data_IF_114611060147
#
_entry.id   IF_114611060147
#
_cell.length_a   1.000
_cell.length_b   1.000
_cell.length_c   1.000
_cell.angle_alpha   90.00
_cell.angle_beta   90.00
_cell.angle_gamma   90.00
#
_symmetry.space_group_name_H-M   'P 1'
#
loop_
_entity.id
_entity.type
_entity.pdbx_description
1 polymer ?
#
# COMPACT_ATOMS: atom_id res chain seq x y z
N UNK A 1 -12.68 10.97 -18.95
CA UNK A 1 -12.03 11.03 -17.17
C UNK A 1 -11.98 10.01 -16.63
N UNK A 2 -11.31 8.60 -16.73
CA UNK A 2 -11.84 7.78 -16.46
C UNK A 2 -11.98 7.40 -14.89
N UNK A 3 -13.04 7.84 -14.40
CA UNK A 3 -13.03 7.55 -12.86
C UNK A 3 -13.55 6.28 -12.63
N UNK A 4 -11.89 5.56 -12.74
CA UNK A 4 -12.14 4.03 -11.79
C UNK A 4 -11.88 4.53 -10.27
N UNK A 5 -12.78 3.93 -9.61
CA UNK A 5 -12.93 4.19 -8.09
C UNK A 5 -11.55 3.69 -7.30
N UNK A 6 -10.58 4.67 -7.38
CA UNK A 6 -9.32 4.39 -6.87
C UNK A 6 -9.78 4.22 -5.03
N UNK A 7 -9.99 2.97 -3.88
CA UNK A 7 -10.12 3.54 -3.02
C UNK A 7 -8.79 4.22 -2.19
N UNK A 8 -9.05 4.94 -1.45
CA UNK A 8 -7.62 5.67 -0.79
C UNK A 8 -7.96 5.36 0.71
N UNK A 9 -6.86 5.38 1.10
CA UNK A 9 -6.44 5.25 2.62
C UNK A 9 -4.83 6.34 3.27
N UNK A 10 -5.63 6.79 4.25
CA UNK A 10 -5.12 7.62 4.76
C UNK A 10 -4.25 7.38 6.47
N UNK A 11 -4.58 6.23 6.89
CA UNK A 11 -4.00 5.45 7.67
C UNK A 11 -3.02 3.71 7.66
N UNK A 12 -2.55 3.53 7.83
CA UNK A 12 -2.50 1.89 8.00
C UNK A 12 -3.30 0.99 8.31
N UNK A 13 -3.90 1.64 9.27
CA UNK A 13 -5.12 0.89 9.88
C UNK A 13 -6.33 0.93 9.14
N UNK A 14 -6.54 2.15 8.26
CA UNK A 14 -7.82 1.48 6.91
C UNK A 14 -6.90 0.59 5.96
N UNK A 15 -6.18 0.95 5.26
CA UNK A 15 -5.65 -0.02 4.55
C UNK A 15 -5.77 -1.63 4.88
N UNK A 16 -5.08 -1.71 6.36
CA UNK A 16 -5.18 -2.96 6.96
C UNK A 16 -6.41 -3.78 7.15
N UNK A 17 -7.50 -3.28 7.47
CA UNK A 17 -8.39 -3.55 7.11
C UNK A 17 -9.32 -4.11 6.07
N UNK A 18 -9.30 -2.95 5.05
CA UNK A 18 -9.04 -3.95 3.66
C UNK A 18 -8.72 -4.50 2.88
N UNK A 19 -7.41 -4.84 3.57
CA UNK A 19 -6.46 -6.06 2.61
C UNK A 19 -6.79 -7.40 3.69
N UNK A 20 -7.41 -7.35 4.97
CA UNK A 20 -7.61 -8.60 5.90
C UNK A 20 -9.21 -8.89 4.87
N UNK A 21 -10.09 -7.98 4.67
CA UNK A 21 -11.19 -8.37 4.22
C UNK A 21 -11.49 -8.85 2.37
N UNK A 22 -10.24 -8.70 1.92
CA UNK A 22 -10.09 -9.03 0.62
C UNK A 22 -10.03 -10.78 0.48
N UNK A 23 -11.43 -10.77 0.06
CA UNK A 23 -11.52 -12.31 -0.37
C UNK A 23 -10.27 -13.45 -0.74
N UNK A 24 -9.50 -13.44 -2.00
CA UNK A 24 -8.75 -13.57 -2.56
C UNK A 24 -8.00 -12.61 -3.27
N UNK A 25 -6.95 -13.03 -3.59
CA UNK A 25 -6.07 -12.43 -5.30
C UNK A 25 -4.82 -11.42 -5.14
N UNK A 26 -4.45 -10.61 -6.07
CA UNK A 26 -3.58 -9.70 -6.18
C UNK A 26 -4.25 -8.38 -6.19
N UNK A 27 -3.43 -7.40 -5.45
CA UNK A 27 -3.59 -6.09 -5.49
C UNK A 27 -2.86 -5.18 -6.20
N UNK A 28 -2.47 -4.72 -6.41
CA UNK A 28 -1.92 -3.21 -7.08
C UNK A 28 -2.09 -2.08 -6.12
N UNK A 29 -1.40 -1.79 -5.36
CA UNK A 29 -1.42 -0.45 -4.05
C UNK A 29 -0.27 0.71 -4.72
N UNK A 30 -0.52 1.87 -4.76
CA UNK A 30 0.08 2.83 -5.03
C UNK A 30 -0.02 4.04 -4.08
N UNK A 31 1.29 4.34 -3.32
CA UNK A 31 1.55 4.82 -2.71
C UNK A 31 2.00 6.44 -2.66
N UNK A 32 1.44 6.80 -2.37
CA UNK A 32 2.33 8.81 -2.46
C UNK A 32 2.70 9.21 -1.32
N UNK A 33 3.61 9.54 -0.99
CA UNK A 33 4.70 10.26 0.08
C UNK A 33 4.10 11.59 -0.47
N UNK A 34 4.79 12.15 1.42
CA UNK A 34 4.52 13.45 1.48
C UNK A 34 5.59 13.67 0.76
N UNK A 35 6.32 13.37 0.36
CA UNK A 35 7.89 14.16 -0.96
C UNK A 35 8.46 12.70 -1.92
N UNK A 36 8.46 13.19 -3.03
CA UNK A 36 9.15 12.47 -4.08
C UNK A 36 7.59 11.69 -5.08
N UNK A 37 8.66 10.68 -5.43
CA UNK A 37 7.74 9.93 -6.66
C UNK A 37 6.53 8.88 -5.76
N UNK A 38 5.08 9.15 -6.64
CA UNK A 38 4.39 8.05 -6.16
C UNK A 38 4.77 6.51 -6.68
N UNK A 39 4.81 5.39 -5.29
CA UNK A 39 5.62 4.26 -6.07
C UNK A 39 4.25 3.41 -5.57
N UNK A 40 4.47 1.89 -6.88
CA UNK A 40 3.61 0.94 -6.92
C UNK A 40 4.35 -0.17 -6.53
N UNK A 41 2.89 -0.84 -5.59
CA UNK A 41 3.07 -2.12 -4.94
C UNK A 41 2.33 -3.34 -5.49
N UNK A 42 2.74 -4.75 -5.17
CA UNK A 42 2.14 -5.39 -5.90
C UNK A 42 2.00 -6.19 -4.37
N UNK A 43 0.50 -6.52 -3.81
CA UNK A 43 -0.14 -7.05 -2.62
C UNK A 43 -0.25 -8.58 -3.34
N UNK A 44 0.27 -9.60 -2.91
CA UNK A 44 -0.10 -11.30 -2.50
C UNK A 44 -1.03 -11.54 -1.73
N UNK A 45 -2.12 -12.02 -1.63
CA UNK A 45 -3.15 -12.01 -0.32
C UNK A 45 -2.56 -13.17 0.28
N UNK A 46 -2.73 -13.99 -0.43
CA UNK A 46 -2.44 -15.22 -0.14
C UNK A 46 -0.96 -15.65 0.65
N UNK A 47 -0.09 -15.04 0.07
CA UNK A 47 1.25 -15.16 0.79
C UNK A 47 1.52 -14.16 1.80
N UNK A 48 0.63 -12.87 2.17
CA UNK A 48 0.43 -11.64 2.75
C UNK A 48 1.81 -11.33 2.32
N UNK A 49 2.28 -11.06 1.50
CA UNK A 49 3.31 -10.90 0.77
C UNK A 49 3.30 -9.14 0.23
N UNK A 50 4.19 -8.37 0.12
CA UNK A 50 3.68 -7.06 -0.49
C UNK A 50 5.28 -6.80 -1.63
N UNK A 51 5.19 -6.74 -2.49
CA UNK A 51 6.68 -6.46 -3.52
C UNK A 51 6.57 -5.33 -3.91
N UNK A 52 7.68 -3.93 -4.30
CA UNK A 52 7.70 -2.91 -4.76
C UNK A 52 7.50 -3.60 -6.37
N UNK A 53 6.98 -2.69 -7.07
CA UNK A 53 7.05 -3.35 -8.85
C UNK A 53 8.14 -2.50 -9.19
N UNK A 54 8.77 -2.02 -9.07
CA UNK A 54 9.99 -1.09 -9.66
C UNK A 54 11.45 -1.83 -9.55
N UNK A 55 10.98 -2.65 -8.53
CA UNK A 55 12.81 -3.56 -8.44
C UNK A 55 12.68 -4.72 -7.66
N UNK A 56 11.24 -5.54 -7.39
CA UNK A 56 10.82 -6.53 -7.41
C UNK A 56 11.59 -6.48 -5.82
N UNK A 57 11.54 -5.89 -4.93
CA UNK A 57 11.96 -5.99 -3.68
C UNK A 57 10.88 -6.20 -2.88
N UNK A 58 10.82 -7.66 -2.12
CA UNK A 58 9.41 -7.75 -0.89
C UNK A 58 10.27 -7.31 0.41
N UNK A 59 8.97 -6.87 0.79
CA UNK A 59 9.15 -6.45 2.03
C UNK A 59 9.13 -7.48 3.13
N UNK A 60 9.51 -7.68 4.55
CA UNK A 60 9.78 -8.42 5.23
C UNK A 60 8.71 -8.96 6.18
N UNK A 61 7.65 -7.69 5.98
CA UNK A 61 6.28 -8.12 6.78
C UNK A 61 5.92 -6.91 6.92
N UNK A 62 4.45 -7.41 6.73
CA UNK A 62 3.05 -6.10 6.52
C UNK A 62 3.33 -4.57 6.99
N UNK A 63 3.50 -4.92 8.32
CA UNK A 63 4.33 -3.68 9.13
C UNK A 63 5.55 -3.10 8.09
N UNK A 64 6.46 -3.68 7.92
CA UNK A 64 7.42 -2.90 7.15
C UNK A 64 6.82 -1.95 6.14
N UNK A 65 6.20 -2.69 5.15
CA UNK A 65 5.62 -2.16 4.14
C UNK A 65 4.76 -0.61 4.97
N UNK A 66 3.79 -1.11 6.14
CA UNK A 66 3.17 -0.04 6.04
C UNK A 66 4.15 1.49 6.79
N UNK A 67 4.85 1.13 7.60
CA UNK A 67 6.15 2.14 8.19
C UNK A 67 6.64 2.47 6.94
N UNK A 68 6.99 1.92 5.68
CA UNK A 68 7.34 2.49 4.59
C UNK A 68 6.61 3.52 3.99
N UNK A 69 5.70 2.49 3.36
CA UNK A 69 4.31 3.72 2.55
C UNK A 69 3.56 4.71 3.32
N UNK A 70 3.49 4.94 4.37
CA UNK A 70 3.22 5.75 5.38
C UNK A 70 4.03 6.63 5.81
N UNK A 71 5.29 6.52 6.12
CA UNK A 71 6.63 7.19 6.03
C UNK A 71 6.67 7.84 7.53
N UNK A 72 6.79 6.40 8.42
CA UNK A 72 6.53 6.66 9.72
C UNK A 72 7.54 7.13 10.84
N UNK A 73 7.34 8.21 11.42
CA UNK A 73 8.53 8.90 12.33
C UNK A 73 9.66 7.81 12.73
N UNK A 74 10.95 8.36 13.82
CA UNK A 74 11.65 7.25 14.44
C UNK A 74 10.57 6.72 15.40
N UNK A 75 9.30 7.82 16.14
CA UNK A 75 8.68 6.96 16.87
C UNK A 75 7.34 6.10 16.38
N UNK A 76 7.25 5.54 14.92
CA UNK A 76 6.46 4.90 14.53
C UNK A 76 5.49 5.16 14.16
N UNK A 77 4.73 6.53 14.71
CA UNK A 77 3.31 7.01 13.53
C UNK A 77 3.67 7.56 12.17
N UNK A 78 2.74 7.07 11.56
CA UNK A 78 2.67 7.78 10.58
C UNK A 78 2.50 9.45 9.97
N UNK A 79 3.46 9.52 9.16
CA UNK A 79 3.51 10.62 8.63
C UNK A 79 3.14 10.44 6.79
N UNK A 80 1.79 10.82 6.94
CA UNK A 80 0.85 10.46 5.43
C UNK A 80 0.54 11.71 4.67
N UNK A 81 0.64 11.36 3.33
CA UNK A 81 -0.30 11.83 2.22
C UNK A 81 -1.41 10.75 1.81
N UNK A 82 -1.47 9.84 1.49
CA UNK A 82 -2.31 8.37 0.98
C UNK A 82 -1.54 7.44 -0.12
N UNK A 83 -2.39 6.20 0.09
CA UNK A 83 -2.20 5.35 -0.29
C UNK A 83 -3.32 4.51 -1.36
N UNK A 84 -3.35 4.75 -2.47
CA UNK A 84 -4.53 3.80 -3.63
C UNK A 84 -4.92 2.92 -3.96
N UNK A 85 -5.88 2.50 -3.94
CA UNK A 85 -5.70 0.86 -4.58
C UNK A 85 -5.87 1.26 -6.18
N UNK A 86 -5.56 0.52 -7.14
CA UNK A 86 -5.39 0.27 -8.61
C UNK A 86 -6.16 -1.08 -8.76
N UNK A 87 -7.16 -0.96 -9.62
CA UNK A 87 -7.89 -1.60 -9.50
C UNK A 87 -7.81 -1.77 -10.82
N UNK A 88 -6.79 -2.90 -11.32
CA UNK A 88 -6.12 -3.51 -12.56
C UNK A 88 -7.52 -4.57 -13.30
N UNK A 89 -8.05 -3.42 -13.79
CA UNK A 89 -9.26 -4.20 -14.84
C UNK A 89 -9.04 -5.52 -16.01
#
# INVERSE_FOLDING_TARGET
MDSNPSLRFHTPEQLRSYLDDLDQGEVDLKAYPISGEPEMFRYYHHEQVVTRVKDGRTFDSMEDFFCYAFQCDAEGYPNTEYVDIVVSS
#
